data_IF_880405319278
#
_entry.id   IF_880405319278
#
_cell.length_a   1.000
_cell.length_b   1.000
_cell.length_c   1.000
_cell.angle_alpha   90.00
_cell.angle_beta   90.00
_cell.angle_gamma   90.00
#
_symmetry.space_group_name_H-M   'P 1'
#
loop_
_entity.id
_entity.type
_entity.pdbx_description
1 polymer ?
#
# COMPACT_ATOMS: atom_id res chain seq x y z
N UNK A 1 3.71 2.11 -10.50
CA UNK A 1 5.62 2.06 -9.44
C UNK A 1 6.62 2.15 -10.74
N UNK A 2 6.54 1.40 -11.91
CA UNK A 2 7.93 1.42 -13.10
C UNK A 2 7.94 2.65 -13.87
N UNK A 3 7.24 3.53 -13.75
CA UNK A 3 7.39 4.56 -14.25
C UNK A 3 8.17 6.09 -13.11
N UNK A 4 7.98 6.34 -12.18
CA UNK A 4 8.53 6.75 -11.08
C UNK A 4 9.65 6.17 -10.89
N UNK A 5 10.36 4.37 -11.10
CA UNK A 5 11.58 4.03 -10.67
C UNK A 5 12.37 4.05 -11.74
N UNK A 6 11.71 4.18 -13.12
CA UNK A 6 12.71 4.83 -13.91
C UNK A 6 13.36 6.00 -14.04
N UNK A 7 12.34 7.22 -13.36
CA UNK A 7 12.84 8.47 -13.72
C UNK A 7 13.79 8.82 -12.82
N UNK A 8 13.49 8.27 -11.39
CA UNK A 8 14.42 8.43 -10.22
C UNK A 8 15.95 7.51 -10.71
N UNK A 9 16.02 6.33 -11.56
CA UNK A 9 17.27 6.50 -12.30
C UNK A 9 18.04 6.78 -12.84
N UNK A 10 16.86 7.87 -13.53
CA UNK A 10 17.58 8.65 -15.08
C UNK A 10 18.03 9.98 -13.83
N UNK A 11 18.31 10.06 -12.84
CA UNK A 11 18.46 11.45 -12.13
C UNK A 11 20.46 10.96 -11.66
N UNK A 12 20.80 11.68 -11.54
CA UNK A 12 22.41 11.73 -10.90
C UNK A 12 22.03 10.93 -9.52
N UNK A 13 22.98 10.79 -9.01
CA UNK A 13 22.89 9.65 -7.38
C UNK A 13 22.59 11.01 -6.31
N UNK A 14 23.49 12.59 -6.72
CA UNK A 14 23.51 13.53 -6.28
C UNK A 14 22.28 14.65 -6.25
N UNK A 15 20.95 13.67 -6.70
CA UNK A 15 19.62 14.49 -6.76
C UNK A 15 18.84 13.43 -6.13
N UNK A 16 18.97 12.28 -5.78
CA UNK A 16 18.48 11.09 -5.22
C UNK A 16 18.28 11.16 -3.35
N UNK A 17 18.01 12.20 -2.74
CA UNK A 17 17.27 12.32 -1.66
C UNK A 17 16.44 12.60 -0.94
N UNK A 18 15.16 12.58 -1.98
CA UNK A 18 14.01 12.88 -1.62
C UNK A 18 13.37 11.70 -1.09
N UNK A 19 12.99 11.01 -0.11
CA UNK A 19 12.59 10.22 0.11
C UNK A 19 11.52 9.67 -0.32
N UNK A 20 10.66 8.61 -0.78
CA UNK A 20 9.66 7.95 -1.59
C UNK A 20 9.43 6.91 -1.10
N UNK A 21 7.51 6.90 -0.66
CA UNK A 21 7.11 5.95 0.11
C UNK A 21 6.06 5.42 -0.81
N UNK A 22 6.10 4.30 -1.37
CA UNK A 22 5.13 3.02 -2.02
C UNK A 22 4.17 2.68 -0.92
N UNK A 23 2.79 2.98 -1.14
CA UNK A 23 1.90 2.45 0.10
C UNK A 23 1.21 2.02 -0.47
N UNK A 24 1.09 1.05 0.10
CA UNK A 24 -0.60 -0.40 -0.11
C UNK A 24 -1.46 -0.28 0.81
N UNK A 25 -2.63 -0.42 0.59
CA UNK A 25 -3.30 -0.64 1.39
C UNK A 25 -4.32 -1.87 1.53
N UNK A 26 -4.41 -3.11 2.47
CA UNK A 26 -4.43 -3.99 2.47
C UNK A 26 -5.90 -4.07 3.48
N UNK A 27 -6.89 -4.57 2.77
CA UNK A 27 -8.13 -4.22 3.55
C UNK A 27 -8.65 -5.58 4.87
N UNK A 28 -7.48 -6.46 4.14
CA UNK A 28 -8.17 -7.92 4.86
C UNK A 28 -9.40 -8.47 4.53
N UNK A 29 -9.63 -7.94 3.11
CA UNK A 29 -10.86 -8.52 2.53
C UNK A 29 -10.48 -9.38 1.17
N UNK A 30 -9.18 -9.20 0.76
CA UNK A 30 -8.41 -9.68 -1.06
C UNK A 30 -8.38 -11.07 -0.58
N UNK A 31 -8.17 -11.79 -1.63
CA UNK A 31 -7.68 -13.59 -1.30
C UNK A 31 -6.45 -13.57 -1.33
N UNK A 32 -6.01 -14.49 -0.45
CA UNK A 32 -4.38 -14.88 0.07
C UNK A 32 -3.73 -14.97 -0.87
N UNK A 33 -3.64 -15.38 -1.99
CA UNK A 33 -3.24 -15.31 -3.52
C UNK A 33 -2.96 -13.57 -3.73
N UNK A 34 -3.86 -12.83 -4.04
CA UNK A 34 -3.84 -11.74 -4.19
C UNK A 34 -2.44 -10.28 -3.34
N UNK A 35 -2.72 -11.17 -1.72
CA UNK A 35 -2.20 -10.47 -0.89
C UNK A 35 -0.95 -10.85 -0.81
N UNK A 36 -0.68 -12.21 -1.04
CA UNK A 36 0.65 -12.52 -1.17
C UNK A 36 1.49 -11.93 -2.25
N UNK A 37 0.84 -11.89 -3.68
CA UNK A 37 1.68 -11.23 -4.69
C UNK A 37 1.74 -9.81 -4.14
N UNK A 38 1.20 -8.91 -3.72
CA UNK A 38 1.15 -7.51 -3.21
C UNK A 38 2.62 -7.66 -2.29
N UNK A 39 2.52 -8.28 -1.61
CA UNK A 39 3.37 -8.31 -0.53
C UNK A 39 4.93 -8.31 -0.73
N UNK A 40 4.99 -9.57 -1.82
CA UNK A 40 5.93 -9.82 -2.61
C UNK A 40 6.39 -8.75 -3.57
N UNK A 41 5.87 -8.40 -4.47
CA UNK A 41 5.90 -7.13 -5.06
C UNK A 41 6.26 -6.12 -4.59
N UNK A 42 5.75 -6.00 -3.00
CA UNK A 42 6.37 -4.50 -2.35
C UNK A 42 7.67 -5.17 -1.77
N UNK A 43 8.41 -6.21 -1.56
CA UNK A 43 9.13 -6.15 -1.18
C UNK A 43 10.22 -6.23 -2.19
N UNK A 44 10.00 -6.90 -3.56
CA UNK A 44 10.71 -6.76 -4.85
C UNK A 44 10.96 -5.20 -5.20
N UNK A 45 10.26 -4.28 -5.29
CA UNK A 45 10.11 -3.07 -5.36
C UNK A 45 11.21 -2.27 -3.95
N UNK A 46 11.40 -2.32 -2.77
CA UNK A 46 12.02 -1.64 -1.79
C UNK A 46 13.67 -2.49 -2.49
N UNK A 47 13.95 -4.10 -1.98
CA UNK A 47 15.14 -4.57 -2.42
C UNK A 47 15.60 -3.93 -3.78
N UNK A 48 14.53 -3.85 -4.75
CA UNK A 48 15.68 -3.13 -6.14
C UNK A 48 15.74 -2.05 -6.11
N UNK A 49 15.38 -0.77 -5.68
CA UNK A 49 15.81 0.75 -5.17
C UNK A 49 17.04 0.38 -4.36
N UNK A 50 16.79 -0.30 -2.72
CA UNK A 50 18.20 -0.39 -2.09
C UNK A 50 19.50 -0.87 -2.98
N UNK A 51 19.01 -2.35 -4.13
CA UNK A 51 20.33 -1.74 -5.21
C UNK A 51 21.09 -0.92 -5.87
N UNK A 52 19.65 -0.07 -5.94
CA UNK A 52 20.51 0.60 -7.22
C UNK A 52 20.30 2.34 -6.97
N UNK A 53 20.06 1.97 -5.55
CA UNK A 53 20.94 3.27 -4.37
C UNK A 53 19.63 4.68 -4.43
N UNK A 54 18.69 3.72 -4.53
CA UNK A 54 17.55 4.51 -4.98
C UNK A 54 16.83 5.30 -3.78
N UNK A 55 16.06 6.19 -2.97
CA UNK A 55 15.48 6.58 -1.07
C UNK A 55 14.12 6.18 -1.35
N UNK A 56 13.74 4.94 -2.12
CA UNK A 56 12.28 4.45 -1.93
C UNK A 56 12.11 3.19 -0.89
N UNK A 57 11.23 3.28 0.05
CA UNK A 57 10.67 2.49 0.97
C UNK A 57 8.86 1.93 0.71
N UNK A 58 8.65 0.75 0.82
CA UNK A 58 7.45 0.25 0.96
C UNK A 58 6.63 0.19 2.23
N UNK A 59 5.61 0.66 2.49
CA UNK A 59 4.63 0.76 3.51
C UNK A 59 3.30 0.00 3.30
N UNK A 60 2.91 -0.84 4.27
CA UNK A 60 1.62 -1.31 4.00
C UNK A 60 0.74 -1.24 5.42
N UNK A 61 -0.53 -0.20 4.92
CA UNK A 61 -1.15 0.24 6.07
C UNK A 61 -2.27 -0.71 5.81
N UNK A 62 -2.77 -0.98 7.18
CA UNK A 62 -3.82 -2.22 7.28
C UNK A 62 -4.79 -1.50 8.47
N UNK A 63 -6.31 -1.54 8.22
CA UNK A 63 -7.27 -0.90 8.95
C UNK A 63 -6.87 -1.82 10.76
N UNK A 64 -6.67 -1.05 11.73
CA UNK A 64 -7.14 -1.05 13.21
C UNK A 64 -8.46 -2.34 13.36
N UNK A 65 -8.14 -3.17 14.50
CA UNK A 65 -9.21 -4.21 14.81
C UNK A 65 -10.31 -3.95 14.49
N UNK A 66 -10.74 -2.87 15.11
CA UNK A 66 -12.28 -2.12 15.43
C UNK A 66 -12.91 -1.76 14.18
N UNK A 67 -11.71 -1.80 13.12
CA UNK A 67 -12.37 -1.18 11.70
C UNK A 67 -12.49 -1.96 10.93
N UNK A 68 -11.81 -3.19 10.89
CA UNK A 68 -11.69 -4.16 9.58
C UNK A 68 -13.20 -4.44 9.45
N UNK A 69 -13.19 -4.82 7.79
CA UNK A 69 -14.43 -5.29 7.74
C UNK A 69 -15.44 -6.36 7.79
N UNK A 70 -15.13 -7.07 8.83
CA UNK A 70 -15.66 -7.80 9.48
C UNK A 70 -16.29 -7.78 10.50
N UNK A 71 -15.28 -6.54 11.23
CA UNK A 71 -15.83 -6.00 12.75
C UNK A 71 -16.81 -5.00 12.29
N UNK A 72 -17.00 -3.99 11.18
CA UNK A 72 -18.08 -3.36 11.08
C UNK A 72 -18.82 -3.80 10.56
N UNK A 73 -19.08 -4.79 9.59
CA UNK A 73 -19.86 -5.78 8.99
C UNK A 73 -21.02 -6.55 9.94
N UNK A 74 -20.31 -7.54 10.83
CA UNK A 74 -21.05 -8.51 11.59
C UNK A 74 -20.89 -7.96 12.99
N UNK A 75 -19.62 -7.04 13.46
CA UNK A 75 -19.89 -6.82 14.83
C UNK A 75 -20.90 -5.42 14.93
N UNK A 76 -20.34 -4.50 14.35
CA UNK A 76 -21.06 -3.46 14.54
C UNK A 76 -22.84 -3.18 13.30
N UNK A 77 -22.95 -4.35 12.75
CA UNK A 77 -24.10 -4.33 12.29
C UNK A 77 -24.29 -3.12 10.74
N UNK A 78 -23.06 -2.25 10.41
CA UNK A 78 -23.09 -1.51 9.62
C UNK A 78 -23.45 -1.87 7.98
N UNK A 79 -24.49 -1.91 7.30
CA UNK A 79 -23.94 -1.76 6.03
C UNK A 79 -23.35 -2.15 4.94
N UNK A 80 -23.10 -3.00 4.05
CA UNK A 80 -21.49 -3.55 3.30
C UNK A 80 -21.39 -1.97 2.49
N UNK A 81 -20.19 -1.33 2.52
CA UNK A 81 -19.75 -0.17 1.66
C UNK A 81 -20.29 -0.25 0.21
N UNK A 82 -21.14 0.96 0.04
CA UNK A 82 -21.40 1.03 -1.47
C UNK A 82 -20.74 2.68 -2.15
N UNK A 83 -21.20 2.37 -4.01
CA UNK A 83 -20.41 3.32 -4.22
C UNK A 83 -20.83 4.96 -3.34
N UNK A 84 -21.81 5.13 -3.02
CA UNK A 84 -22.86 6.03 -2.00
C UNK A 84 -22.48 6.19 -0.61
N UNK A 85 -22.06 5.02 -0.10
CA UNK A 85 -22.00 4.78 1.18
C UNK A 85 -20.82 3.86 1.76
N UNK A 86 -19.51 4.99 2.73
CA UNK A 86 -18.20 4.38 3.03
C UNK A 86 -17.87 4.53 3.95
N UNK A 87 -17.33 3.32 4.39
CA UNK A 87 -16.83 3.99 6.13
C UNK A 87 -15.35 4.43 6.36
N UNK A 88 -15.06 4.61 5.42
CA UNK A 88 -13.38 5.22 5.63
C UNK A 88 -13.28 6.84 4.97
N UNK A 89 -14.15 7.74 4.78
CA UNK A 89 -14.09 9.10 4.57
C UNK A 89 -15.02 9.53 6.24
N UNK A 90 -14.30 9.98 6.48
CA UNK A 90 -14.66 11.26 7.75
C UNK A 90 -17.03 10.94 7.90
N UNK A 91 -17.00 11.07 8.64
CA UNK A 91 -18.19 10.88 9.27
C UNK A 91 -18.78 12.59 9.91
#
# INVERSE_FOLDING_TARGET
ITLAYLALLGLPPEMRHKPVFVVSSDTLVETPVVVDLIKKTMVQIESGASRDGLPITQHAVIPKTHETFWVNLLGKGYPAPTRSFRWCTER
#
